data_IF_877388693076
#
_entry.id   IF_877388693076
#
_cell.length_a   1.000
_cell.length_b   1.000
_cell.length_c   1.000
_cell.angle_alpha   90.00
_cell.angle_beta   90.00
_cell.angle_gamma   90.00
#
_symmetry.space_group_name_H-M   'P 1'
#
loop_
_entity.id
_entity.type
_entity.pdbx_description
1 polymer ?
#
# COMPACT_ATOMS: atom_id res chain seq x y z
N UNK A 1 -28.55 -87.88 57.06
CA UNK A 1 -27.89 -88.43 55.78
C UNK A 1 -28.42 -88.01 54.61
N UNK A 2 -28.24 -87.23 53.95
CA UNK A 2 -26.70 -86.23 53.95
C UNK A 2 -26.82 -85.29 53.14
N UNK A 3 -26.64 -83.88 53.80
CA UNK A 3 -26.49 -82.76 53.10
C UNK A 3 -25.08 -82.44 52.04
N UNK A 4 -25.17 -81.55 51.77
CA UNK A 4 -24.23 -80.92 50.31
C UNK A 4 -24.25 -81.55 48.76
N UNK A 5 -23.91 -80.88 47.61
CA UNK A 5 -23.72 -79.55 47.53
C UNK A 5 -23.79 -78.63 46.01
N UNK A 6 -24.85 -78.71 45.50
CA UNK A 6 -24.25 -78.21 44.20
C UNK A 6 -24.26 -76.86 43.69
N UNK A 7 -23.45 -76.75 43.15
CA UNK A 7 -22.93 -75.31 42.76
C UNK A 7 -23.29 -74.83 41.45
N UNK A 8 -24.26 -74.53 41.60
CA UNK A 8 -24.90 -73.70 40.13
C UNK A 8 -24.62 -72.46 40.56
N UNK A 9 -23.29 -72.35 39.29
CA UNK A 9 -22.38 -71.14 39.09
C UNK A 9 -23.68 -70.16 38.58
N UNK A 10 -24.75 -69.47 39.44
CA UNK A 10 -25.87 -68.66 38.36
C UNK A 10 -24.75 -67.07 38.22
N UNK A 11 -24.81 -67.02 36.82
CA UNK A 11 -24.91 -65.67 36.11
C UNK A 11 -25.57 -64.82 36.80
N UNK A 12 -24.71 -63.50 36.89
CA UNK A 12 -25.31 -62.36 37.57
C UNK A 12 -26.57 -61.99 36.89
N UNK A 13 -27.71 -61.12 36.91
CA UNK A 13 -28.90 -61.27 36.31
C UNK A 13 -28.37 -59.85 36.03
N UNK A 14 -28.93 -59.54 34.54
CA UNK A 14 -28.47 -58.14 33.95
C UNK A 14 -28.58 -57.45 34.66
N UNK A 15 -27.70 -55.76 34.66
CA UNK A 15 -29.16 -54.59 35.41
C UNK A 15 -29.87 -54.27 34.95
N UNK A 16 -30.84 -54.98 35.04
CA UNK A 16 -32.18 -54.10 34.47
C UNK A 16 -32.28 -52.35 35.42
N UNK A 17 -31.46 -51.40 34.81
CA UNK A 17 -31.60 -50.40 35.10
C UNK A 17 -31.88 -49.31 34.22
N UNK A 18 -33.28 -48.79 33.46
CA UNK A 18 -33.29 -47.71 32.74
C UNK A 18 -33.09 -46.86 34.28
N UNK A 19 -31.85 -46.27 34.26
CA UNK A 19 -31.71 -44.99 34.13
C UNK A 19 -31.88 -43.92 33.70
N UNK A 20 -33.07 -43.65 33.37
CA UNK A 20 -33.96 -42.16 32.90
C UNK A 20 -32.84 -41.28 34.07
N UNK A 21 -32.03 -40.73 33.55
CA UNK A 21 -31.27 -39.69 33.65
C UNK A 21 -31.95 -38.83 33.03
N UNK A 22 -32.08 -37.75 33.26
CA UNK A 22 -32.50 -36.35 32.93
C UNK A 22 -31.31 -35.86 31.72
N UNK A 23 -31.23 -36.15 30.71
CA UNK A 23 -29.89 -35.89 29.99
C UNK A 23 -30.34 -34.34 29.89
N UNK A 24 -29.01 -33.90 30.32
CA UNK A 24 -29.32 -32.12 30.49
C UNK A 24 -29.11 -31.62 29.09
N UNK A 25 -30.42 -31.47 28.35
CA UNK A 25 -30.60 -30.57 27.46
C UNK A 25 -30.68 -29.21 26.63
N UNK A 26 -29.34 -29.32 26.06
CA UNK A 26 -28.45 -27.96 25.86
C UNK A 26 -29.56 -27.62 24.35
N UNK A 27 -30.41 -25.94 24.61
CA UNK A 27 -30.95 -25.62 23.91
C UNK A 27 -30.75 -25.32 22.62
N UNK A 28 -29.81 -24.60 22.15
CA UNK A 28 -29.07 -25.03 21.17
C UNK A 28 -28.88 -26.05 20.16
N UNK A 29 -28.32 -27.66 20.87
CA UNK A 29 -28.01 -29.00 20.33
C UNK A 29 -29.43 -29.34 19.86
N UNK A 30 -30.07 -28.89 20.85
CA UNK A 30 -31.94 -29.52 20.92
C UNK A 30 -32.52 -28.67 19.45
N UNK A 31 -32.38 -27.54 19.43
CA UNK A 31 -33.21 -26.78 18.15
C UNK A 31 -32.61 -27.32 16.87
N UNK A 32 -30.89 -26.91 16.48
CA UNK A 32 -30.47 -27.75 15.61
C UNK A 32 -30.90 -29.26 15.23
N UNK A 33 -31.23 -30.09 15.97
CA UNK A 33 -31.87 -31.01 15.85
C UNK A 33 -33.07 -31.60 15.61
N UNK A 34 -33.77 -30.88 16.01
CA UNK A 34 -35.51 -30.68 15.65
C UNK A 34 -35.26 -30.08 13.75
N UNK A 35 -34.86 -28.66 14.24
CA UNK A 35 -34.96 -28.35 12.46
C UNK A 35 -33.72 -28.72 11.55
N UNK A 36 -33.21 -29.96 11.30
CA UNK A 36 -32.44 -31.01 10.42
C UNK A 36 -32.15 -29.88 9.07
N UNK A 37 -32.86 -29.93 8.52
CA UNK A 37 -33.32 -29.48 7.24
C UNK A 37 -32.84 -27.67 7.25
N UNK A 38 -33.38 -27.03 8.20
CA UNK A 38 -33.05 -25.57 8.64
C UNK A 38 -31.51 -25.62 8.72
N UNK A 39 -31.12 -26.16 9.63
CA UNK A 39 -29.48 -26.75 9.91
C UNK A 39 -28.45 -26.65 8.30
N UNK A 40 -29.18 -27.58 7.53
CA UNK A 40 -28.67 -27.58 6.80
C UNK A 40 -28.58 -27.16 5.80
N UNK A 41 -29.53 -26.12 5.35
CA UNK A 41 -29.87 -24.89 4.21
C UNK A 41 -28.56 -23.73 4.81
N UNK A 42 -28.71 -23.43 5.99
CA UNK A 42 -27.68 -22.74 6.53
C UNK A 42 -26.35 -22.80 6.32
N UNK A 43 -26.05 -24.23 6.75
CA UNK A 43 -24.72 -24.92 6.51
C UNK A 43 -24.42 -24.29 4.47
N UNK A 44 -25.19 -24.90 4.04
CA UNK A 44 -24.75 -24.24 2.37
C UNK A 44 -24.49 -22.65 2.06
N UNK A 45 -25.60 -21.87 3.01
CA UNK A 45 -25.69 -20.51 2.63
C UNK A 45 -24.50 -19.77 3.44
N UNK A 46 -23.70 -20.63 4.30
CA UNK A 46 -22.08 -20.29 4.96
C UNK A 46 -21.57 -20.45 4.13
N UNK A 47 -21.43 -21.82 3.08
CA UNK A 47 -20.52 -22.76 2.46
C UNK A 47 -20.30 -21.44 1.14
N UNK A 48 -21.50 -21.10 0.86
CA UNK A 48 -21.39 -20.37 -0.67
C UNK A 48 -20.99 -18.99 -0.26
N UNK A 49 -21.22 -18.39 0.68
CA UNK A 49 -20.78 -16.71 1.44
C UNK A 49 -19.58 -16.94 1.78
N UNK A 50 -19.23 -17.71 2.31
CA UNK A 50 -17.50 -18.14 3.15
C UNK A 50 -16.53 -18.27 1.52
N UNK A 51 -17.12 -19.10 0.71
CA UNK A 51 -16.16 -18.80 -0.87
C UNK A 51 -16.46 -17.51 -1.48
N UNK A 52 -17.43 -17.06 -1.36
CA UNK A 52 -17.53 -15.45 -2.05
C UNK A 52 -16.62 -14.97 -1.20
N UNK A 53 -16.83 -14.77 -0.28
CA UNK A 53 -16.10 -13.73 0.60
C UNK A 53 -14.29 -14.00 0.59
N UNK A 54 -14.24 -15.36 0.95
CA UNK A 54 -12.63 -15.70 0.36
C UNK A 54 -11.72 -15.25 -0.66
N UNK A 55 -12.97 -15.41 -2.08
CA UNK A 55 -12.47 -14.64 -3.32
C UNK A 55 -12.16 -13.07 -2.99
N UNK A 56 -13.30 -12.65 -2.18
CA UNK A 56 -13.51 -11.02 -2.53
C UNK A 56 -12.50 -10.03 -1.32
N UNK A 57 -12.35 -10.82 -0.45
CA UNK A 57 -10.86 -10.33 0.92
C UNK A 57 -10.02 -10.24 0.30
N UNK A 58 -9.39 -8.89 0.27
CA UNK A 58 -8.15 -8.34 -0.13
C UNK A 58 -6.89 -9.20 0.16
N UNK A 59 -5.95 -9.43 -0.18
CA UNK A 59 -4.60 -10.32 0.38
C UNK A 59 -3.29 -9.14 0.23
N UNK A 60 -2.46 -9.08 1.96
CA UNK A 60 -1.63 -7.79 2.09
C UNK A 60 -0.75 -8.71 2.82
N UNK A 61 0.56 -8.35 2.59
CA UNK A 61 1.87 -8.44 2.98
C UNK A 61 1.70 -8.15 5.00
N UNK A 62 1.25 -6.75 5.16
CA UNK A 62 0.88 -6.56 6.58
C UNK A 62 -0.06 -6.16 6.92
N UNK A 63 -0.77 -5.93 7.96
CA UNK A 63 -2.11 -5.40 8.41
C UNK A 63 -2.30 -3.85 8.30
N UNK A 64 -3.70 -3.34 7.50
CA UNK A 64 -3.45 -2.04 7.02
C UNK A 64 -3.56 -1.33 8.48
N UNK A 65 -2.56 -0.49 8.87
CA UNK A 65 -2.60 0.54 10.21
C UNK A 65 -2.48 1.45 9.88
N UNK A 66 -2.79 2.31 9.91
CA UNK A 66 -2.84 4.21 9.50
C UNK A 66 -1.69 4.24 10.73
N UNK A 67 -0.21 4.78 10.19
CA UNK A 67 0.13 4.92 11.26
C UNK A 67 0.28 6.96 11.69
N UNK A 68 -0.33 7.17 12.66
CA UNK A 68 -1.23 8.69 12.84
C UNK A 68 0.24 9.79 13.19
N UNK A 69 0.89 9.81 12.22
CA UNK A 69 1.65 10.65 12.19
C UNK A 69 2.18 11.24 10.76
N UNK A 70 1.96 12.62 11.07
CA UNK A 70 2.53 14.10 10.36
C UNK A 70 3.49 14.55 10.48
N UNK A 71 4.73 14.09 9.48
CA UNK A 71 5.94 15.06 9.18
C UNK A 71 5.67 16.29 8.75
N UNK A 72 6.12 17.82 9.45
CA UNK A 72 6.24 18.85 8.59
C UNK A 72 7.87 19.10 8.49
N UNK A 73 8.05 19.59 7.80
CA UNK A 73 9.97 19.37 7.18
C UNK A 73 9.72 21.23 6.45
N UNK A 74 10.51 21.94 7.01
CA UNK A 74 10.99 23.53 6.63
C UNK A 74 12.76 23.34 6.44
N UNK A 75 13.28 23.85 5.22
CA UNK A 75 14.53 24.38 4.94
C UNK A 75 14.71 25.98 4.92
N UNK A 76 15.95 26.12 5.48
CA UNK A 76 16.56 27.45 5.41
C UNK A 76 17.94 27.45 5.31
N UNK A 77 19.03 27.16 4.51
CA UNK A 77 19.76 27.04 4.58
C UNK A 77 21.35 27.69 4.82
N UNK A 78 22.13 27.63 5.68
CA UNK A 78 23.12 28.32 5.73
C UNK A 78 22.62 28.95 7.51
N UNK A 79 21.32 28.14 8.26
CA UNK A 79 20.78 28.77 9.47
C UNK A 79 21.50 27.76 10.21
N UNK A 80 21.95 28.39 11.79
CA UNK A 80 22.04 27.85 12.71
C UNK A 80 21.06 26.69 13.60
N UNK A 81 21.25 25.62 14.42
CA UNK A 81 20.00 24.79 14.82
C UNK A 81 19.58 25.15 15.68
N UNK A 82 20.31 26.65 16.48
CA UNK A 82 19.31 27.48 17.99
C UNK A 82 18.74 28.87 16.99
N UNK A 83 18.85 29.09 15.88
CA UNK A 83 18.47 30.17 15.24
C UNK A 83 17.17 29.05 14.42
N UNK A 84 16.84 27.93 14.06
CA UNK A 84 16.07 26.77 13.17
C UNK A 84 15.12 27.00 13.99
N UNK A 85 15.68 26.76 15.45
CA UNK A 85 14.40 26.17 16.34
C UNK A 85 13.63 27.50 16.79
N UNK A 86 14.10 28.70 17.04
CA UNK A 86 13.19 30.06 17.15
C UNK A 86 12.81 30.36 16.54
N UNK A 87 12.99 30.24 15.00
CA UNK A 87 12.90 30.82 13.99
C UNK A 87 11.43 30.36 13.13
N UNK A 88 12.03 28.87 13.23
CA UNK A 88 11.17 28.30 12.37
C UNK A 88 10.23 27.32 12.94
N UNK A 89 10.68 26.73 14.28
CA UNK A 89 10.34 25.25 15.29
C UNK A 89 9.23 25.89 15.81
N UNK A 90 9.63 26.83 16.65
CA UNK A 90 8.58 27.31 17.64
C UNK A 90 7.63 27.81 17.44
N UNK A 91 7.35 29.18 16.29
CA UNK A 91 6.06 29.20 15.45
C UNK A 91 5.72 28.25 15.22
N UNK A 92 5.99 27.27 14.31
CA UNK A 92 5.43 26.21 13.72
C UNK A 92 4.53 25.02 15.12
N UNK A 93 5.39 25.14 16.04
CA UNK A 93 4.83 24.56 17.15
C UNK A 93 3.83 24.64 18.16
N UNK A 94 3.55 26.38 18.16
CA UNK A 94 2.80 27.07 18.62
C UNK A 94 1.20 27.35 18.18
N UNK A 95 1.19 27.12 16.11
CA UNK A 95 -0.07 26.93 15.55
C UNK A 95 -0.44 25.18 15.69
N UNK A 96 0.67 24.54 15.53
CA UNK A 96 0.16 23.11 15.64
C UNK A 96 -0.05 22.25 16.98
N UNK A 97 0.77 22.68 18.52
CA UNK A 97 -0.38 22.50 19.59
C UNK A 97 -1.16 22.48 20.11
N UNK A 98 -2.05 23.98 19.11
CA UNK A 98 -3.73 24.23 19.35
C UNK A 98 -4.44 22.90 18.63
N UNK A 99 -3.69 21.88 18.07
CA UNK A 99 -4.35 20.98 17.24
C UNK A 99 -4.89 19.59 18.54
N UNK A 100 -6.27 19.75 19.13
CA UNK A 100 -6.14 18.75 20.32
C UNK A 100 -6.27 17.27 20.10
N UNK A 101 -5.91 16.93 18.72
CA UNK A 101 -5.73 15.48 18.68
C UNK A 101 -4.83 14.89 18.02
N UNK A 102 -3.63 16.21 18.78
CA UNK A 102 -2.10 16.02 18.70
C UNK A 102 -1.68 14.77 20.00
N UNK A 103 -1.48 13.90 19.79
CA UNK A 103 -1.12 13.25 21.40
C UNK A 103 0.71 13.50 21.93
N UNK A 104 1.70 13.31 20.51
CA UNK A 104 2.40 14.09 21.04
C UNK A 104 3.15 14.31 19.80
N UNK A 105 3.92 16.12 19.91
CA UNK A 105 4.87 16.39 19.01
C UNK A 105 6.34 16.87 18.99
N UNK A 106 6.89 16.61 18.46
CA UNK A 106 8.29 15.87 18.47
C UNK A 106 9.25 17.18 17.66
N UNK A 107 9.94 18.04 18.02
CA UNK A 107 10.79 19.02 16.66
C UNK A 107 12.29 18.59 16.83
N UNK A 108 12.62 18.40 15.63
CA UNK A 108 14.07 18.64 15.94
C UNK A 108 15.29 19.43 14.56
N UNK A 109 15.47 19.89 15.31
CA UNK A 109 16.22 21.27 14.79
C UNK A 109 17.53 20.97 14.42
N UNK A 110 18.49 20.66 13.49
CA UNK A 110 19.85 21.10 12.54
C UNK A 110 20.22 21.96 11.84
N UNK A 111 21.36 21.96 11.44
CA UNK A 111 21.65 22.89 10.45
C UNK A 111 21.01 23.42 9.17
N UNK A 112 19.84 24.40 9.13
CA UNK A 112 19.51 24.61 7.98
C UNK A 112 18.15 24.12 7.58
N UNK A 113 17.98 23.03 8.47
CA UNK A 113 16.76 22.29 8.57
C UNK A 113 15.80 21.92 9.85
N UNK A 114 14.99 22.48 9.94
CA UNK A 114 13.57 21.60 10.75
C UNK A 114 12.62 20.43 10.67
N UNK A 115 12.72 19.27 11.53
CA UNK A 115 11.25 18.76 11.20
C UNK A 115 10.44 18.52 12.36
N UNK A 116 9.92 18.85 12.21
CA UNK A 116 8.34 18.36 13.32
C UNK A 116 7.44 17.28 12.73
N UNK A 117 6.99 16.10 13.84
CA UNK A 117 6.88 15.04 13.86
C UNK A 117 5.18 15.20 15.05
N UNK A 118 4.06 15.49 14.10
CA UNK A 118 3.14 15.15 15.11
C UNK A 118 2.44 13.69 14.82
N UNK A 119 2.21 13.11 16.27
CA UNK A 119 1.69 11.53 16.21
C UNK A 119 0.23 12.33 16.86
N UNK A 120 -0.61 12.15 15.90
CA UNK A 120 -2.22 11.95 16.47
C UNK A 120 -2.45 10.66 17.44
N UNK A 121 -3.74 10.77 18.18
CA UNK A 121 -4.43 9.49 18.58
C UNK A 121 -5.13 8.56 17.50
N UNK A 122 -4.82 7.35 18.06
CA UNK A 122 -4.99 6.05 17.27
C UNK A 122 -6.65 6.46 16.65
N UNK A 123 -7.14 5.85 15.80
CA UNK A 123 -8.20 5.72 15.11
C UNK A 123 -8.61 7.22 14.74
N UNK A 124 -8.18 8.06 14.22
CA UNK A 124 -8.48 9.24 14.14
C UNK A 124 -7.60 9.31 12.48
N UNK A 125 -8.67 10.30 11.49
CA UNK A 125 -8.92 10.29 10.06
C UNK A 125 -8.11 10.92 9.59
N UNK A 126 -6.54 10.93 8.98
CA UNK A 126 -5.58 11.50 8.65
C UNK A 126 -5.56 12.47 7.57
N UNK A 127 -6.53 12.20 6.91
CA UNK A 127 -7.21 13.34 5.67
C UNK A 127 -7.32 14.27 6.21
N UNK A 128 -8.35 14.35 7.36
CA UNK A 128 -8.83 15.60 8.39
C UNK A 128 -7.40 15.57 9.05
N UNK A 129 -7.23 15.04 9.83
CA UNK A 129 -5.61 15.69 10.62
C UNK A 129 -4.64 15.95 9.88
N UNK A 130 -4.31 15.66 8.24
CA UNK A 130 -3.70 16.27 7.45
C UNK A 130 -4.46 17.82 7.26
N UNK A 131 -5.46 17.55 6.67
CA UNK A 131 -5.90 19.22 6.45
C UNK A 131 -5.67 20.08 7.86
N UNK A 132 -6.17 19.50 8.91
CA UNK A 132 -6.05 20.61 9.96
C UNK A 132 -4.49 21.42 9.95
N UNK A 133 -3.30 20.41 10.30
CA UNK A 133 -2.18 20.69 9.78
C UNK A 133 -1.51 21.79 9.48
N UNK A 134 -2.16 21.34 7.69
CA UNK A 134 -1.63 21.96 6.66
C UNK A 134 -2.65 23.88 6.61
N UNK A 135 -3.72 23.71 6.98
CA UNK A 135 -4.26 24.61 7.91
C UNK A 135 -3.35 25.72 8.84
N UNK A 136 -2.66 24.78 10.10
CA UNK A 136 -2.17 25.84 10.92
C UNK A 136 -0.84 26.04 10.18
N UNK A 137 -0.24 24.94 9.68
CA UNK A 137 1.33 25.47 8.93
C UNK A 137 1.06 27.03 8.21
N UNK A 138 -0.09 26.69 7.50
CA UNK A 138 -0.65 28.15 6.81
C UNK A 138 -0.83 29.03 7.23
N UNK A 139 -1.06 29.34 8.74
CA UNK A 139 -1.29 30.57 9.65
C UNK A 139 -0.13 30.70 10.11
N UNK A 140 0.81 29.96 10.30
CA UNK A 140 2.17 30.08 11.04
C UNK A 140 3.07 30.70 9.97
N UNK A 141 2.89 30.20 8.29
CA UNK A 141 3.48 31.04 7.47
C UNK A 141 4.11 32.79 7.21
N UNK A 142 3.33 33.12 8.07
CA UNK A 142 3.56 34.77 7.70
C UNK A 142 4.62 34.64 8.91
N UNK A 143 4.89 34.02 9.86
CA UNK A 143 5.59 34.69 10.81
C UNK A 143 7.28 33.92 10.89
N UNK A 144 7.25 32.73 9.80
CA UNK A 144 8.28 32.52 8.84
C UNK A 144 9.21 33.61 8.56
N UNK A 145 10.54 33.58 8.39
CA UNK A 145 11.75 33.75 7.53
C UNK A 145 11.71 33.97 6.45
N UNK A 146 10.77 35.64 5.60
CA UNK A 146 11.01 34.98 4.20
C UNK A 146 11.81 34.09 3.41
N UNK A 147 12.96 34.56 3.76
CA UNK A 147 14.24 33.17 2.99
C UNK A 147 14.04 32.08 3.32
N UNK A 148 13.25 31.41 4.48
CA UNK A 148 12.85 30.45 4.44
C UNK A 148 12.05 29.47 3.41
N UNK A 149 12.14 27.93 2.62
CA UNK A 149 11.38 27.59 2.26
C UNK A 149 10.24 27.33 2.51
N UNK A 150 8.88 26.96 1.81
CA UNK A 150 7.75 26.70 2.23
C UNK A 150 7.84 25.28 3.24
N UNK A 151 7.02 25.22 4.59
CA UNK A 151 7.19 24.44 4.70
C UNK A 151 6.74 23.19 4.27
N UNK A 152 6.74 21.77 3.93
CA UNK A 152 6.53 20.43 3.43
C UNK A 152 5.77 19.84 4.18
N UNK A 153 4.13 19.65 4.13
CA UNK A 153 3.58 18.31 5.48
C UNK A 153 2.94 17.03 4.71
N UNK A 154 4.18 16.26 4.98
CA UNK A 154 3.66 14.66 4.62
C UNK A 154 3.11 13.71 5.11
N UNK A 155 2.20 13.46 4.79
CA UNK A 155 1.64 12.25 5.99
C UNK A 155 2.57 10.91 5.72
N UNK A 156 3.17 9.77 6.79
CA UNK A 156 3.47 9.01 7.19
C UNK A 156 2.60 7.58 6.88
N UNK A 157 2.45 7.26 5.26
CA UNK A 157 1.70 6.35 4.91
C UNK A 157 2.19 5.09 4.43
N UNK A 158 1.95 3.96 5.69
CA UNK A 158 2.79 2.41 5.44
C UNK A 158 2.29 1.78 3.55
N UNK A 159 1.13 1.87 3.16
CA UNK A 159 0.47 1.64 1.97
C UNK A 159 1.16 2.72 0.68
N UNK A 160 1.94 3.83 0.87
CA UNK A 160 2.79 4.56 -0.02
C UNK A 160 4.44 3.87 0.05
N UNK A 161 4.72 2.86 0.39
CA UNK A 161 5.60 2.07 0.64
C UNK A 161 5.45 1.16 -1.30
N UNK A 162 6.87 1.06 -1.60
CA UNK A 162 6.11 0.43 -3.00
C UNK A 162 6.43 -0.96 -2.85
N UNK A 163 5.05 -1.48 -3.91
CA UNK A 163 5.17 -3.52 -3.26
C UNK A 163 5.72 -3.98 -4.69
N UNK A 164 6.22 -3.01 -5.57
CA UNK A 164 7.31 -4.09 -6.62
C UNK A 164 8.19 -2.90 -7.00
N UNK A 165 9.32 -3.16 -7.63
CA UNK A 165 9.96 -2.22 -8.08
C UNK A 165 10.70 -2.70 -9.57
N UNK A 166 10.24 -1.94 -10.88
CA UNK A 166 11.04 -2.26 -12.10
C UNK A 166 12.25 -1.26 -12.46
N UNK A 167 13.33 -2.46 -12.58
CA UNK A 167 14.35 -2.13 -12.80
C UNK A 167 14.52 -1.92 -14.39
N UNK A 168 14.74 -0.85 -15.30
CA UNK A 168 14.90 -0.94 -16.69
C UNK A 168 16.57 -0.77 -16.76
N UNK A 169 17.23 -1.15 -17.25
CA UNK A 169 18.64 -0.89 -17.99
C UNK A 169 18.61 -1.27 -19.33
N UNK A 170 19.75 -0.57 -20.17
CA UNK A 170 20.14 -1.21 -21.47
C UNK A 170 21.11 -0.57 -21.85
N UNK A 171 22.09 -0.74 -23.23
CA UNK A 171 22.84 -0.28 -23.33
C UNK A 171 23.09 1.42 -24.28
N UNK A 172 22.02 1.59 -24.13
CA UNK A 172 21.43 3.02 -24.39
C UNK A 172 21.83 4.35 -22.83
N UNK A 173 22.45 4.90 -23.44
CA UNK A 173 22.66 6.47 -21.92
C UNK A 173 21.01 6.34 -21.07
N UNK A 174 21.56 7.27 -19.76
CA UNK A 174 20.22 7.71 -19.32
C UNK A 174 19.47 8.41 -19.65
N UNK A 175 19.51 9.36 -20.02
CA UNK A 175 18.76 10.02 -20.89
C UNK A 175 17.30 9.33 -21.39
N UNK A 176 17.75 8.34 -22.51
CA UNK A 176 16.86 7.51 -23.33
C UNK A 176 16.24 6.11 -22.75
N UNK A 177 17.36 5.89 -21.31
CA UNK A 177 16.39 5.30 -20.49
C UNK A 177 15.37 5.95 -19.81
N UNK A 178 15.26 7.18 -19.84
CA UNK A 178 14.28 7.74 -18.54
C UNK A 178 13.37 7.95 -19.74
N UNK A 179 13.12 8.32 -20.84
CA UNK A 179 12.03 8.96 -21.71
C UNK A 179 11.29 6.97 -21.91
N UNK A 180 11.77 5.64 -21.86
CA UNK A 180 11.37 4.30 -21.69
C UNK A 180 11.09 4.31 -20.62
N UNK A 181 11.47 4.89 -19.69
CA UNK A 181 11.07 4.41 -18.20
C UNK A 181 9.68 5.14 -17.68
N UNK A 182 9.67 6.52 -18.80
CA UNK A 182 8.36 7.72 -18.25
C UNK A 182 7.36 6.84 -19.11
N UNK A 183 7.44 6.57 -20.49
CA UNK A 183 6.67 5.36 -21.21
C UNK A 183 5.98 4.61 -20.34
N UNK A 184 6.72 3.95 -19.53
CA UNK A 184 6.44 2.46 -18.42
C UNK A 184 5.89 3.35 -18.00
N UNK A 185 5.94 4.58 -16.91
CA UNK A 185 5.42 4.71 -15.79
C UNK A 185 4.11 4.89 -16.14
N UNK A 186 3.77 6.00 -17.26
CA UNK A 186 2.42 6.37 -18.04
C UNK A 186 1.51 5.37 -17.82
N UNK A 187 2.27 3.86 -18.51
CA UNK A 187 0.66 3.27 -18.80
C UNK A 187 0.76 2.15 -17.76
N UNK A 188 1.50 1.91 -16.67
CA UNK A 188 1.37 1.17 -15.14
C UNK A 188 0.68 2.42 -14.53
N UNK A 189 0.71 3.14 -14.30
CA UNK A 189 -0.19 4.16 -13.83
C UNK A 189 -1.77 4.86 -14.15
N UNK A 190 -2.21 3.86 -15.14
CA UNK A 190 -3.28 3.60 -16.10
C UNK A 190 -3.95 2.68 -15.67
N UNK A 191 -2.95 2.05 -14.87
CA UNK A 191 -3.72 0.62 -13.93
C UNK A 191 -4.54 0.64 -12.66
N UNK A 192 -5.77 0.80 -12.92
CA UNK A 192 -7.10 0.80 -11.76
C UNK A 192 -6.01 0.51 -10.35
N UNK A 193 -5.48 -0.31 -9.95
CA UNK A 193 -5.22 -0.26 -8.73
C UNK A 193 -3.97 -0.10 -8.29
N UNK A 194 -3.02 0.61 -9.23
CA UNK A 194 -1.99 1.09 -8.95
C UNK A 194 -2.68 2.88 -8.12
N UNK A 195 -1.44 3.48 -7.24
CA UNK A 195 -2.03 4.76 -6.69
C UNK A 195 -1.06 5.93 -7.82
N UNK A 196 0.55 5.58 -7.63
CA UNK A 196 1.17 6.18 -8.37
C UNK A 196 2.67 5.11 -8.96
N UNK A 197 3.25 5.42 -9.78
CA UNK A 197 4.75 5.08 -9.85
C UNK A 197 6.09 5.87 -9.78
N UNK A 198 6.88 5.64 -8.75
CA UNK A 198 7.90 6.44 -8.20
C UNK A 198 9.52 6.27 -9.13
N UNK A 199 9.96 7.20 -9.48
CA UNK A 199 11.06 6.87 -10.54
C UNK A 199 12.04 7.77 -9.89
N UNK A 200 13.36 7.10 -9.85
CA UNK A 200 14.58 6.86 -9.41
C UNK A 200 15.58 6.59 -10.36
N UNK A 201 16.73 7.70 -10.36
CA UNK A 201 18.03 7.58 -11.24
C UNK A 201 18.00 7.81 -12.31
N UNK A 202 16.91 8.81 -13.09
CA UNK A 202 16.73 9.56 -14.07
C UNK A 202 18.13 10.70 -13.95
N UNK A 203 17.47 11.04 -15.05
CA UNK A 203 18.15 12.69 -15.28
C UNK A 203 17.17 13.78 -15.90
N UNK A 204 16.90 14.77 -14.90
CA UNK A 204 16.37 15.64 -15.70
C UNK A 204 16.99 16.88 -16.30
N UNK A 205 16.27 16.72 -17.18
CA UNK A 205 16.71 18.06 -18.42
C UNK A 205 16.43 19.15 -18.14
N UNK A 206 17.44 20.56 -17.80
CA UNK A 206 16.82 21.48 -17.57
C UNK A 206 17.82 22.62 -18.48
N UNK A 207 17.51 23.90 -18.78
CA UNK A 207 18.12 25.26 -19.44
C UNK A 207 19.16 25.70 -18.36
N UNK A 208 19.99 25.47 -18.74
CA UNK A 208 21.41 26.39 -17.31
C UNK A 208 21.77 27.70 -18.50
N UNK A 209 21.18 28.46 -17.88
CA UNK A 209 21.51 30.00 -18.03
C UNK A 209 22.81 30.54 -17.68
N UNK A 210 23.99 30.48 -18.10
CA UNK A 210 25.34 30.27 -17.22
C UNK A 210 25.74 32.07 -17.62
N UNK A 211 25.52 33.33 -16.09
CA UNK A 211 25.70 34.23 -16.54
C UNK A 211 27.07 34.71 -16.33
N UNK A 212 27.63 35.46 -17.43
CA UNK A 212 28.72 35.96 -17.63
C UNK A 212 28.94 37.57 -17.06
N UNK A 213 29.33 37.36 -15.75
CA UNK A 213 29.74 38.49 -15.05
C UNK A 213 30.53 39.70 -15.40
N UNK A 214 31.71 39.41 -15.89
CA UNK A 214 32.48 39.98 -16.68
C UNK A 214 31.41 41.48 -17.87
N UNK A 215 30.78 40.36 -18.72
CA UNK A 215 29.93 40.80 -19.88
C UNK A 215 29.09 41.71 -19.36
N UNK A 216 27.92 41.26 -18.43
CA UNK A 216 26.67 41.88 -17.36
C UNK A 216 27.60 43.66 -17.10
N UNK A 217 28.60 43.31 -16.63
CA UNK A 217 29.40 44.60 -16.17
C UNK A 217 30.01 45.97 -17.25
N UNK A 218 30.58 45.07 -18.11
CA UNK A 218 30.71 46.08 -19.36
C UNK A 218 29.37 46.48 -20.02
N UNK A 219 28.47 45.90 -20.21
CA UNK A 219 27.44 46.31 -20.41
C UNK A 219 26.05 46.77 -19.45
N UNK A 220 26.25 47.06 -18.61
CA UNK A 220 25.97 47.51 -17.34
C UNK A 220 24.60 47.15 -16.78
N UNK A 221 24.36 45.70 -16.85
CA UNK A 221 23.19 45.39 -16.80
C UNK A 221 23.75 44.61 -15.38
N UNK A 222 22.11 44.40 -14.92
CA UNK A 222 22.31 43.67 -13.34
C UNK A 222 21.89 42.13 -14.13
N UNK A 223 22.15 41.36 -13.16
CA UNK A 223 21.46 40.04 -12.82
C UNK A 223 20.37 39.58 -13.35
N UNK A 224 19.50 40.40 -12.10
CA UNK A 224 18.16 40.60 -12.36
C UNK A 224 17.75 40.97 -13.93
N UNK A 225 18.07 41.74 -14.33
CA UNK A 225 17.41 42.22 -16.07
C UNK A 225 17.51 41.01 -16.62
N UNK A 226 18.85 40.26 -16.99
CA UNK A 226 18.31 38.79 -17.23
C UNK A 226 17.23 37.64 -17.09
N UNK A 227 17.30 37.74 -15.52
CA UNK A 227 16.23 36.74 -15.39
C UNK A 227 14.64 37.72 -15.68
N UNK A 228 14.63 38.90 -15.35
CA UNK A 228 13.43 39.41 -15.99
C UNK A 228 12.83 39.63 -17.66
N UNK A 229 13.86 39.94 -18.42
CA UNK A 229 13.71 39.58 -19.33
C UNK A 229 13.38 38.24 -20.25
N UNK A 230 14.02 37.15 -19.91
CA UNK A 230 13.54 35.70 -20.03
C UNK A 230 12.31 35.56 -19.48
N UNK A 231 12.16 35.67 -18.06
CA UNK A 231 10.39 35.81 -17.81
C UNK A 231 9.44 36.37 -18.42
N UNK A 232 9.79 37.69 -18.74
CA UNK A 232 8.83 38.42 -19.70
C UNK A 232 8.34 37.51 -21.06
N UNK A 233 9.51 37.02 -21.61
CA UNK A 233 9.13 36.23 -22.74
C UNK A 233 8.57 34.95 -23.01
N UNK A 234 8.98 34.29 -21.90
CA UNK A 234 8.14 33.18 -21.78
C UNK A 234 6.77 33.08 -20.97
N UNK A 235 5.66 33.45 -21.62
CA UNK A 235 4.57 34.22 -21.17
C UNK A 235 3.44 33.79 -22.41
N UNK A 236 2.34 32.73 -22.19
CA UNK A 236 1.45 32.46 -23.25
C UNK A 236 0.53 33.63 -22.92
N UNK A 237 0.54 34.69 -24.01
CA UNK A 237 -1.00 35.63 -23.71
C UNK A 237 -1.81 35.44 -25.03
N UNK A 238 -3.16 35.38 -24.02
CA UNK A 238 -4.54 35.16 -25.32
C UNK A 238 -4.49 36.30 -26.02
N UNK A 239 -4.58 36.51 -27.32
CA UNK A 239 -4.29 37.75 -28.08
C UNK A 239 -5.91 38.20 -28.37
N UNK A 240 -7.08 37.32 -27.41
CA UNK A 240 -8.66 37.93 -27.94
C UNK A 240 -9.06 36.80 -29.16
N UNK A 241 -10.38 37.10 -29.03
CA UNK A 241 -11.41 36.87 -30.40
C UNK A 241 -11.31 37.76 -31.39
N UNK A 242 -11.24 37.57 -32.68
CA UNK A 242 -11.42 38.49 -33.65
C UNK A 242 -12.64 37.81 -34.61
N UNK A 243 -13.55 38.77 -35.09
CA UNK A 243 -14.57 38.15 -35.89
C UNK A 243 -14.45 38.03 -37.27
N UNK A 244 -14.42 37.53 -38.12
CA UNK A 244 -14.42 37.62 -39.08
C UNK A 244 -15.35 37.17 -39.89
N UNK A 245 -16.55 38.00 -40.79
CA UNK A 245 -17.49 37.88 -40.95
C UNK A 245 -18.71 36.66 -40.13
N UNK A 246 -18.91 35.73 -40.31
CA UNK A 246 -19.95 34.81 -39.27
C UNK A 246 -18.75 33.88 -38.45
N UNK A 247 -17.46 34.09 -38.27
CA UNK A 247 -16.64 33.24 -37.67
C UNK A 247 -15.94 33.98 -36.72
N UNK A 248 -15.90 33.30 -35.42
CA UNK A 248 -14.87 33.76 -34.54
C UNK A 248 -13.19 33.45 -34.47
N UNK A 249 -12.50 33.89 -34.36
CA UNK A 249 -11.32 33.72 -34.37
C UNK A 249 -10.53 34.00 -33.06
N UNK A 250 -10.29 32.59 -32.09
CA UNK A 250 -9.07 32.80 -30.87
C UNK A 250 -7.82 33.18 -31.74
N UNK A 251 -6.94 34.79 -31.37
CA UNK A 251 -5.81 34.61 -31.28
C UNK A 251 -5.20 34.36 -30.67
N UNK A 252 -3.82 33.72 -30.32
CA UNK A 252 -3.25 33.25 -28.88
C UNK A 252 -1.69 33.76 -29.95
N UNK A 253 -0.76 34.05 -28.58
CA UNK A 253 0.62 34.46 -29.43
C UNK A 253 0.97 33.71 -28.30
N UNK A 254 2.18 32.77 -28.97
CA UNK A 254 2.72 31.34 -28.53
C UNK A 254 4.23 31.64 -28.25
N UNK A 255 4.51 32.12 -26.68
CA UNK A 255 5.66 32.72 -26.35
C UNK A 255 6.45 31.95 -25.51
N UNK A 256 5.66 30.09 -25.44
CA UNK A 256 6.77 29.21 -24.77
C UNK A 256 7.88 28.52 -25.83
N UNK A 257 9.17 28.43 -24.87
CA UNK A 257 9.96 28.22 -25.89
C UNK A 257 9.98 26.52 -25.85
N UNK A 258 10.25 26.22 -27.56
CA UNK A 258 10.26 24.73 -27.32
C UNK A 258 11.56 24.22 -27.34
N UNK A 259 13.08 25.26 -27.81
CA UNK A 259 14.75 25.05 -27.76
C UNK A 259 14.85 25.86 -27.20
N UNK A 260 16.61 25.85 -27.16
CA UNK A 260 17.16 26.28 -26.01
C UNK A 260 17.35 27.54 -27.67
N UNK A 261 17.90 27.85 -28.34
CA UNK A 261 18.05 29.22 -29.34
C UNK A 261 17.32 29.83 -29.44
N UNK A 262 16.07 30.10 -29.06
CA UNK A 262 15.07 31.20 -29.06
C UNK A 262 15.06 32.00 -27.49
N UNK A 263 15.81 31.11 -26.48
CA UNK A 263 16.03 32.03 -24.92
C UNK A 263 17.50 33.39 -25.31
N UNK A 264 18.26 32.74 -26.39
CA UNK A 264 19.82 33.28 -26.77
C UNK A 264 19.49 34.50 -27.64
N UNK A 265 18.13 34.54 -28.00
CA UNK A 265 17.98 35.53 -29.08
C UNK A 265 16.76 36.35 -28.07
N UNK A 266 16.59 36.39 -26.58
CA UNK A 266 15.94 37.42 -26.02
C UNK A 266 16.61 38.39 -25.68
N UNK A 267 16.12 39.55 -26.00
CA UNK A 267 16.43 41.08 -25.69
C UNK A 267 16.71 41.41 -23.85
N UNK A 268 17.81 41.35 -23.52
CA UNK A 268 18.03 41.98 -22.28
C UNK A 268 17.78 43.45 -22.00
N UNK A 269 17.96 44.55 -22.90
CA UNK A 269 18.19 45.79 -22.50
C UNK A 269 18.91 46.27 -24.42
N UNK A 270 17.82 47.42 -24.31
CA UNK A 270 18.22 48.06 -25.36
C UNK A 270 19.34 49.62 -24.92
N UNK A 271 20.32 49.80 -25.70
CA UNK A 271 21.29 50.65 -25.34
C UNK A 271 21.61 51.61 -26.49
N UNK A 272 21.26 52.70 -26.92
CA UNK A 272 21.25 53.53 -28.31
C UNK A 272 21.05 53.06 -29.00
N UNK A 273 19.75 52.14 -29.43
CA UNK A 273 19.18 52.04 -30.24
C UNK A 273 19.91 50.18 -30.79
N UNK A 274 20.16 49.87 -30.11
CA UNK A 274 20.87 48.44 -30.06
C UNK A 274 20.49 47.33 -29.08
N UNK A 275 20.07 46.62 -29.51
CA UNK A 275 19.71 45.57 -28.66
C UNK A 275 20.70 44.96 -27.79
N UNK A 276 20.57 44.49 -26.86
CA UNK A 276 22.03 43.61 -26.03
C UNK A 276 20.83 42.16 -25.98
N UNK A 277 20.95 40.96 -26.16
CA UNK A 277 20.45 39.88 -26.17
C UNK A 277 21.21 38.80 -25.35
N UNK A 278 20.72 37.81 -24.93
CA UNK A 278 21.34 37.05 -23.29
C UNK A 278 22.16 36.23 -24.50
N UNK A 279 22.74 35.94 -25.59
CA UNK A 279 24.23 35.37 -26.13
C UNK A 279 25.27 36.44 -25.70
N UNK A 280 24.91 37.83 -25.49
CA UNK A 280 25.78 38.47 -25.24
C UNK A 280 26.34 38.71 -24.02
N UNK A 281 25.71 38.28 -23.03
CA UNK A 281 25.87 38.37 -21.62
C UNK A 281 25.98 36.86 -20.74
N UNK A 282 25.27 35.74 -21.21
CA UNK A 282 25.13 34.51 -20.74
C UNK A 282 25.18 33.64 -22.06
N UNK A 283 25.60 32.02 -21.45
CA UNK A 283 25.64 31.51 -21.86
C UNK A 283 24.62 30.24 -21.82
N UNK A 284 24.05 29.91 -22.89
CA UNK A 284 22.83 29.06 -22.62
C UNK A 284 23.20 27.77 -23.19
N UNK A 285 22.76 26.86 -22.26
CA UNK A 285 23.05 25.10 -22.40
C UNK A 285 21.92 24.24 -21.95
N UNK A 286 21.79 23.02 -22.64
CA UNK A 286 20.93 22.08 -21.96
C UNK A 286 22.19 21.23 -21.29
N UNK A 287 21.45 21.15 -20.66
CA UNK A 287 22.41 20.35 -18.92
C UNK A 287 21.02 19.42 -18.53
N UNK A 288 21.98 18.57 -17.21
CA UNK A 288 20.96 18.28 -16.50
C UNK A 288 21.32 18.91 -15.18
N UNK A 289 19.73 18.47 -14.13
CA UNK A 289 19.67 18.79 -13.43
C UNK A 289 20.73 18.75 -12.09
N UNK A 290 21.34 18.66 -11.11
CA UNK A 290 21.57 18.17 -10.04
C UNK A 290 21.10 16.71 -9.93
N UNK A 291 21.95 15.68 -9.70
CA UNK A 291 21.32 14.62 -9.24
C UNK A 291 21.24 14.38 -7.86
N UNK A 292 20.14 14.08 -7.52
CA UNK A 292 19.41 14.13 -5.96
C UNK A 292 19.60 12.36 -6.07
N UNK A 293 19.23 11.29 -6.86
CA UNK A 293 19.21 9.88 -6.82
C UNK A 293 20.12 9.47 -7.68
N UNK A 294 20.12 8.15 -7.27
CA UNK A 294 21.20 7.16 -8.00
C UNK A 294 20.62 5.68 -7.44
N UNK A 295 20.09 4.94 -9.45
CA UNK A 295 19.29 3.91 -8.81
C UNK A 295 20.52 3.22 -9.79
N UNK A 296 21.15 1.86 -8.99
CA UNK A 296 21.94 0.75 -9.75
C UNK A 296 21.13 -1.14 -9.22
N UNK A 297 21.27 -1.62 -10.48
CA UNK A 297 21.34 -3.04 -10.69
C UNK A 297 22.41 -3.75 -10.17
N UNK A 298 22.77 -4.74 -9.53
CA UNK A 298 24.18 -5.57 -9.92
C UNK A 298 25.13 -5.01 -10.32
N UNK A 299 25.64 -3.46 -10.00
CA UNK A 299 26.73 -2.63 -10.27
C UNK A 299 26.44 -1.96 -11.69
N UNK A 300 25.22 -1.96 -12.77
CA UNK A 300 24.74 -1.63 -13.45
C UNK A 300 23.91 0.13 -12.99
N UNK A 301 23.96 1.35 -13.68
CA UNK A 301 22.89 1.74 -13.88
C UNK A 301 21.62 1.62 -14.36
N UNK A 302 20.82 1.81 -13.54
CA UNK A 302 19.56 1.66 -14.12
C UNK A 302 18.58 2.80 -13.89
N UNK A 303 17.37 2.40 -14.03
CA UNK A 303 15.92 3.28 -13.71
C UNK A 303 15.10 2.68 -12.65
N UNK A 304 14.79 3.36 -11.89
CA UNK A 304 14.07 2.05 -10.77
C UNK A 304 12.77 2.60 -10.88
N UNK A 305 11.85 1.69 -10.86
CA UNK A 305 9.89 2.52 -11.36
C UNK A 305 9.51 1.92 -9.78
N UNK A 306 9.17 2.60 -8.78
CA UNK A 306 8.46 1.70 -7.73
C UNK A 306 7.18 1.82 -7.67
N UNK A 307 6.39 0.70 -7.73
CA UNK A 307 4.87 0.46 -7.99
C UNK A 307 4.27 0.76 -6.60
N UNK A 308 3.82 1.79 -5.98
CA UNK A 308 2.30 2.29 -5.50
C UNK A 308 1.43 1.74 -5.33
N UNK A 309 0.47 1.11 -4.68
CA UNK A 309 -0.75 0.48 -4.98
C UNK A 309 -1.41 0.83 -3.99
N UNK A 310 -2.59 1.09 -4.49
CA UNK A 310 -3.58 1.72 -3.62
C UNK A 310 -3.96 0.97 -2.64
N UNK A 311 -4.87 2.26 -1.53
CA UNK A 311 -5.40 1.62 -0.33
C UNK A 311 -6.21 0.20 -0.59
N UNK A 312 -6.28 -0.40 0.20
CA UNK A 312 -7.14 -2.00 0.35
C UNK A 312 -7.65 -2.60 -0.92
N UNK A 313 -6.68 -1.92 -1.96
CA UNK A 313 -6.30 -3.36 -3.55
C UNK A 313 -5.60 -4.59 -2.81
N UNK A 314 -5.72 -5.52 -3.69
CA UNK A 314 -5.06 -6.76 -3.53
C UNK A 314 -3.76 -7.10 -4.48
N UNK A 315 -2.95 -7.30 -3.17
CA UNK A 315 -1.20 -6.83 -4.17
C UNK A 315 -1.08 -7.76 -5.11
N UNK A 316 -1.27 -8.80 -4.88
CA UNK A 316 -0.89 -10.11 -6.14
C UNK A 316 -1.84 -10.06 -7.15
N UNK A 317 -2.71 -9.68 -7.42
CA UNK A 317 -3.75 -8.93 -8.53
C UNK A 317 -3.04 -7.49 -9.09
N UNK A 318 -2.67 -6.92 -8.14
CA UNK A 318 -1.70 -5.63 -8.61
C UNK A 318 -0.76 -5.71 -9.46
N UNK A 319 0.46 -6.53 -8.46
CA UNK A 319 1.51 -7.16 -9.58
C UNK A 319 1.14 -7.73 -10.84
N UNK A 320 0.34 -9.19 -10.75
CA UNK A 320 -0.07 -10.01 -11.77
C UNK A 320 -0.24 -8.29 -13.12
N UNK A 321 -1.09 -7.79 -12.99
CA UNK A 321 -1.39 -6.46 -14.10
C UNK A 321 -0.18 -5.79 -14.49
N UNK A 322 0.16 -5.77 -13.48
CA UNK A 322 2.20 -4.40 -13.74
C UNK A 322 2.86 -5.72 -14.54
N UNK A 323 3.22 -6.87 -13.76
CA UNK A 323 3.74 -7.61 -14.77
C UNK A 323 3.26 -8.35 -16.36
N UNK A 324 1.69 -8.26 -16.44
CA UNK A 324 1.52 -8.29 -17.44
C UNK A 324 1.48 -7.37 -18.28
N UNK A 325 1.56 -5.83 -18.04
CA UNK A 325 1.18 -5.09 -18.79
C UNK A 325 2.77 -4.28 -19.63
N UNK A 326 3.70 -4.94 -18.51
CA UNK A 326 5.05 -5.04 -18.96
C UNK A 326 5.68 -5.72 -20.20
N UNK A 327 4.85 -7.18 -20.06
CA UNK A 327 4.58 -8.05 -20.77
C UNK A 327 4.24 -7.59 -21.91
N UNK A 328 3.42 -6.39 -21.93
CA UNK A 328 2.57 -6.51 -23.36
C UNK A 328 3.61 -5.55 -23.97
N UNK A 329 4.47 -4.81 -23.40
CA UNK A 329 5.36 -3.35 -23.57
C UNK A 329 6.77 -3.84 -24.13
N UNK A 330 7.02 -5.05 -24.28
CA UNK A 330 8.32 -5.39 -24.33
C UNK A 330 8.40 -5.52 -25.80
N UNK A 331 8.04 -6.09 -26.44
CA UNK A 331 7.65 -5.73 -27.97
C UNK A 331 8.34 -4.11 -28.20
N UNK A 332 7.75 -3.28 -28.34
CA UNK A 332 8.45 -1.73 -27.80
C UNK A 332 9.08 -1.22 -27.83
N UNK A 333 9.91 -2.05 -26.83
CA UNK A 333 10.97 -1.23 -26.23
C UNK A 333 12.42 -1.45 -27.45
N UNK A 334 13.09 -0.29 -26.78
CA UNK A 334 14.53 0.03 -28.19
C UNK A 334 15.55 -1.66 -27.93
N UNK A 335 16.07 -1.78 -28.98
CA UNK A 335 16.97 -2.82 -28.71
C UNK A 335 17.86 -3.16 -27.48
N UNK A 336 18.02 -4.39 -26.80
CA UNK A 336 18.43 -4.36 -26.08
C UNK A 336 18.13 -3.87 -24.40
N UNK A 337 17.12 -3.17 -24.42
CA UNK A 337 16.28 -2.59 -23.21
C UNK A 337 16.14 -4.06 -22.40
N UNK A 338 16.26 -4.06 -21.03
CA UNK A 338 16.42 -5.15 -20.08
C UNK A 338 15.68 -4.44 -19.13
N UNK A 339 14.27 -5.79 -18.77
CA UNK A 339 13.15 -5.26 -17.50
C UNK A 339 13.54 -6.33 -16.62
N UNK A 340 14.03 -6.35 -15.59
CA UNK A 340 14.09 -6.45 -14.26
C UNK A 340 13.26 -6.13 -12.98
N UNK A 341 12.15 -6.88 -12.49
CA UNK A 341 11.42 -6.79 -11.36
C UNK A 341 12.16 -7.27 -10.11
N UNK A 342 12.18 -6.97 -9.13
CA UNK A 342 12.40 -6.45 -7.91
C UNK A 342 11.98 -6.01 -7.03
N UNK A 343 12.29 -6.80 -5.47
CA UNK A 343 11.03 -6.45 -4.14
C UNK A 343 9.84 -6.81 -4.27
N UNK A 344 9.40 -7.53 -5.26
CA UNK A 344 8.23 -8.26 -5.13
C UNK A 344 7.62 -8.80 -4.20
N UNK A 345 6.20 -7.92 -3.97
CA UNK A 345 5.39 -8.51 -2.21
C UNK A 345 4.95 -9.89 -2.82
N UNK A 346 4.35 -9.90 -4.29
CA UNK A 346 3.24 -10.66 -4.41
C UNK A 346 3.80 -12.50 -4.45
N UNK A 347 5.34 -12.26 -4.30
CA UNK A 347 5.78 -13.71 -4.75
C UNK A 347 5.47 -14.29 -3.17
N UNK A 348 6.30 -13.00 -2.12
CA UNK A 348 6.68 -13.72 -0.65
C UNK A 348 5.12 -14.10 -0.65
N UNK A 349 4.14 -12.92 -0.83
CA UNK A 349 2.67 -13.51 -0.32
C UNK A 349 2.08 -15.22 -0.89
N UNK A 350 2.22 -15.20 -1.91
CA UNK A 350 1.79 -16.51 -2.94
C UNK A 350 2.83 -17.47 -2.20
N UNK A 351 3.72 -17.58 -1.98
CA UNK A 351 4.51 -18.54 -1.19
C UNK A 351 4.21 -18.73 0.16
N UNK A 352 3.66 -17.78 0.43
CA UNK A 352 2.93 -18.15 2.25
C UNK A 352 1.88 -18.17 2.29
N UNK A 353 0.56 -17.87 1.34
CA UNK A 353 -0.50 -18.72 1.06
C UNK A 353 -0.33 -19.80 0.40
N UNK A 354 0.32 -20.14 -0.16
CA UNK A 354 0.40 -21.63 -0.33
C UNK A 354 0.97 -22.37 0.51
N UNK A 355 1.97 -22.15 1.07
CA UNK A 355 2.53 -22.94 2.30
C UNK A 355 1.53 -22.97 3.80
N UNK A 356 0.91 -22.07 3.68
CA UNK A 356 -0.55 -22.27 4.88
C UNK A 356 -1.10 -23.07 3.86
N UNK A 357 -1.87 -23.69 3.06
CA UNK A 357 -2.75 -24.16 2.38
C UNK A 357 -2.54 -25.66 2.35
N UNK A 358 -1.01 -25.67 2.04
CA UNK A 358 -0.32 -26.83 2.47
C UNK A 358 0.01 -27.67 3.18
N UNK A 359 0.29 -26.76 4.34
CA UNK A 359 0.26 -27.18 5.96
C UNK A 359 -1.31 -27.66 6.60
N UNK A 360 -1.99 -26.86 6.01
CA UNK A 360 -3.73 -27.02 6.19
C UNK A 360 -4.25 -28.47 5.53
N UNK A 361 -3.59 -28.81 4.35
CA UNK A 361 -4.33 -29.92 3.67
C UNK A 361 -3.33 -31.05 4.18
N UNK A 362 -2.05 -30.55 4.59
CA UNK A 362 -1.11 -32.28 5.19
C UNK A 362 -1.71 -32.43 6.84
N UNK A 363 -2.20 -31.48 7.26
CA UNK A 363 -2.32 -31.74 8.74
C UNK A 363 -3.93 -32.21 8.71
N UNK A 364 -5.07 -31.65 8.10
CA UNK A 364 -5.89 -32.27 7.84
C UNK A 364 -5.97 -33.61 7.46
N UNK A 365 -5.06 -34.47 5.99
CA UNK A 365 -5.13 -35.31 5.66
C UNK A 365 -4.56 -36.26 6.79
N UNK A 366 -3.27 -35.92 7.50
CA UNK A 366 -3.20 -36.42 9.02
C UNK A 366 -3.80 -36.90 9.67
N UNK A 367 -4.94 -36.05 9.85
CA UNK A 367 -5.85 -36.00 10.82
C UNK A 367 -6.93 -37.28 10.62
N UNK A 368 -7.65 -37.01 9.24
CA UNK A 368 -8.25 -38.00 8.92
C UNK A 368 -7.71 -39.29 8.34
N UNK A 369 -6.57 -39.46 8.45
CA UNK A 369 -5.88 -40.70 8.35
C UNK A 369 -6.43 -41.36 9.60
N UNK A 370 -5.51 -40.76 10.70
CA UNK A 370 -5.88 -41.11 11.67
C UNK A 370 -7.22 -41.74 12.06
N UNK A 371 -8.39 -40.53 12.19
CA UNK A 371 -9.60 -40.89 12.51
C UNK A 371 -10.28 -42.14 11.85
N UNK A 372 -10.07 -42.33 10.50
CA UNK A 372 -10.22 -43.48 9.56
C UNK A 372 -10.17 -44.67 10.30
N UNK A 373 -8.78 -44.38 10.61
CA UNK A 373 -8.36 -45.73 11.04
C UNK A 373 -9.33 -45.99 12.79
N UNK A 374 -9.09 -45.42 13.52
CA UNK A 374 -9.96 -45.52 14.69
C UNK A 374 -11.60 -45.60 14.71
N UNK A 375 -11.78 -44.51 14.06
CA UNK A 375 -13.40 -44.11 14.02
C UNK A 375 -13.86 -44.66 12.93
N UNK A 376 -13.08 -44.99 11.61
CA UNK A 376 -13.71 -45.53 10.50
C UNK A 376 -14.52 -43.86 9.43
N UNK A 377 -14.52 -43.93 8.26
CA UNK A 377 -14.84 -43.37 7.28
C UNK A 377 -15.72 -42.02 7.56
N UNK A 378 -17.43 -42.66 8.31
CA UNK A 378 -18.27 -41.49 8.00
C UNK A 378 -17.87 -40.70 9.40
N UNK A 379 -17.37 -41.09 10.48
CA UNK A 379 -17.08 -39.99 11.43
C UNK A 379 -15.84 -39.19 11.51
N UNK A 380 -14.61 -39.40 10.76
CA UNK A 380 -14.03 -38.77 10.20
C UNK A 380 -13.96 -38.11 8.69
N UNK A 381 -15.29 -38.12 8.26
CA UNK A 381 -15.64 -37.55 7.21
C UNK A 381 -16.63 -35.96 8.01
N UNK A 382 -17.36 -36.28 8.91
CA UNK A 382 -18.18 -35.27 9.57
C UNK A 382 -16.93 -34.42 10.41
N UNK A 383 -15.95 -34.80 10.94
CA UNK A 383 -14.66 -33.48 11.58
C UNK A 383 -14.14 -32.86 10.43
N UNK A 384 -13.36 -33.69 8.85
CA UNK A 384 -13.44 -33.11 7.33
C UNK A 384 -14.28 -32.16 7.18
N UNK A 385 -15.45 -32.00 6.94
CA UNK A 385 -16.07 -31.10 6.96
C UNK A 385 -16.27 -29.66 7.98
N UNK A 386 -16.01 -30.47 9.11
CA UNK A 386 -16.32 -29.08 10.06
C UNK A 386 -14.86 -27.65 9.98
N UNK A 387 -13.95 -28.47 9.49
CA UNK A 387 -12.95 -27.71 9.21
C UNK A 387 -13.14 -26.40 8.51
N UNK A 388 -13.06 -27.08 7.47
CA UNK A 388 -13.13 -25.92 6.13
C UNK A 388 -14.79 -25.11 6.32
N UNK A 389 -15.67 -25.35 6.52
CA UNK A 389 -17.20 -24.37 7.18
C UNK A 389 -16.53 -23.73 8.09
N UNK A 390 -15.65 -23.76 9.13
CA UNK A 390 -15.25 -23.29 9.75
C UNK A 390 -14.63 -22.05 9.13
N UNK A 391 -13.51 -22.45 8.68
CA UNK A 391 -13.13 -21.06 8.17
C UNK A 391 -13.58 -20.06 6.91
N UNK A 392 -14.53 -21.01 5.77
CA UNK A 392 -15.49 -20.10 5.69
C UNK A 392 -16.26 -19.26 6.17
N UNK A 393 -16.55 -19.56 7.42
CA UNK A 393 -17.41 -18.76 8.49
C UNK A 393 -16.60 -17.26 8.79
N UNK A 394 -14.93 -17.94 9.20
CA UNK A 394 -14.29 -16.94 9.58
C UNK A 394 -14.06 -15.43 8.23
N UNK A 395 -13.80 -16.42 7.32
CA UNK A 395 -13.72 -15.32 6.06
C UNK A 395 -15.01 -14.17 6.04
N UNK A 396 -16.27 -14.83 6.56
CA UNK A 396 -17.83 -14.01 5.78
C UNK A 396 -17.16 -13.05 7.36
N UNK A 397 -17.04 -13.34 8.58
CA UNK A 397 -16.45 -12.42 9.13
C UNK A 397 -15.39 -11.60 9.32
N UNK A 398 -14.66 -11.97 8.54
CA UNK A 398 -13.77 -10.46 8.04
C UNK A 398 -13.98 -9.85 7.07
N UNK A 399 -14.59 -10.53 6.14
CA UNK A 399 -15.40 -9.92 5.21
C UNK A 399 -16.53 -8.74 5.61
N UNK A 400 -17.06 -9.13 6.35
CA UNK A 400 -17.96 -8.18 7.35
C UNK A 400 -17.42 -6.92 8.22
N UNK A 401 -16.11 -6.98 8.58
CA UNK A 401 -15.16 -6.73 9.51
C UNK A 401 -14.18 -5.29 8.19
N UNK A 402 -14.18 -5.60 6.89
CA UNK A 402 -13.54 -5.40 6.43
C UNK A 402 -12.17 -6.12 6.65
N UNK A 403 -11.84 -6.79 7.20
CA UNK A 403 -10.43 -7.26 7.47
C UNK A 403 -9.64 -7.72 6.37
N UNK A 404 -8.93 -7.44 5.90
CA UNK A 404 -7.70 -7.84 4.72
C UNK A 404 -6.90 -9.36 5.02
N UNK A 405 -6.62 -10.04 4.12
CA UNK A 405 -6.00 -11.44 4.48
C UNK A 405 -4.84 -10.91 4.90
N UNK A 406 -3.92 -11.20 5.87
CA UNK A 406 -2.34 -10.58 6.12
C UNK A 406 -1.90 -11.86 7.07
N UNK A 407 -0.67 -11.41 7.26
CA UNK A 407 0.23 -12.31 8.02
C UNK A 407 -0.21 -12.51 9.13
N UNK A 408 -0.59 -12.05 9.89
CA UNK A 408 -1.09 -12.26 11.20
C UNK A 408 -2.41 -13.00 11.10
N UNK A 409 -3.70 -12.21 10.41
CA UNK A 409 -4.57 -13.17 10.19
C UNK A 409 -4.15 -14.42 9.69
N UNK A 410 -3.53 -15.11 8.51
CA UNK A 410 -3.04 -16.42 8.35
C UNK A 410 -2.36 -17.61 9.64
N UNK A 411 -1.72 -16.47 10.76
CA UNK A 411 -1.28 -17.29 11.72
C UNK A 411 -2.18 -17.43 12.38
N UNK A 412 -2.96 -16.44 13.09
CA UNK A 412 -4.52 -16.65 13.79
C UNK A 412 -5.53 -17.75 13.26
N UNK A 413 -5.27 -17.80 12.20
CA UNK A 413 -6.28 -19.26 11.91
C UNK A 413 -6.18 -20.17 11.91
N UNK A 414 -4.41 -20.92 11.45
CA UNK A 414 -3.70 -21.34 11.77
C UNK A 414 -3.98 -21.81 13.23
N UNK A 415 -3.51 -21.34 14.73
CA UNK A 415 -3.73 -21.79 15.84
C UNK A 415 -5.02 -21.63 16.11
N UNK A 416 -5.89 -21.22 15.58
CA UNK A 416 -7.28 -21.14 16.02
C UNK A 416 -7.94 -22.85 15.80
N UNK A 417 -7.23 -23.06 14.07
CA UNK A 417 -8.03 -24.00 13.47
C UNK A 417 -7.19 -25.15 14.46
N UNK A 418 -6.14 -25.38 14.83
CA UNK A 418 -5.87 -26.31 15.74
C UNK A 418 -6.50 -26.65 16.72
N UNK A 419 -7.41 -25.73 17.93
CA UNK A 419 -8.03 -25.77 19.11
C UNK A 419 -9.39 -26.19 18.22
N UNK A 420 -9.97 -25.79 16.96
CA UNK A 420 -11.06 -26.33 16.31
C UNK A 420 -11.51 -27.79 16.04
N UNK A 421 -10.30 -28.43 15.87
CA UNK A 421 -10.22 -29.36 14.96
C UNK A 421 -10.01 -30.48 16.24
N UNK A 422 -9.58 -29.96 17.29
CA UNK A 422 -9.17 -30.93 18.85
C UNK A 422 -10.50 -30.86 19.65
N UNK A 423 -11.67 -29.78 19.29
CA UNK A 423 -13.07 -29.82 19.66
C UNK A 423 -13.91 -30.91 18.99
N UNK A 424 -13.79 -30.59 17.76
CA UNK A 424 -14.52 -31.23 16.89
C UNK A 424 -14.24 -32.89 16.59
N UNK A 425 -13.02 -32.91 17.12
CA UNK A 425 -12.64 -34.45 17.29
C UNK A 425 -13.34 -35.16 18.65
N UNK A 426 -13.10 -34.46 19.92
CA UNK A 426 -13.46 -34.74 21.00
C UNK A 426 -14.56 -35.56 21.33
N UNK A 427 -15.71 -34.03 20.55
CA UNK A 427 -16.89 -34.55 20.22
C UNK A 427 -17.73 -35.62 19.39
N UNK A 428 -17.34 -35.67 18.39
CA UNK A 428 -17.20 -36.89 17.56
C UNK A 428 -16.92 -38.39 17.93
N UNK A 429 -15.90 -38.18 18.61
CA UNK A 429 -15.24 -39.19 19.29
C UNK A 429 -16.04 -40.11 20.49
N UNK A 430 -16.67 -39.06 21.31
CA UNK A 430 -17.36 -39.15 22.43
C UNK A 430 -19.35 -39.62 21.78
N UNK A 431 -19.46 -39.14 20.86
CA UNK A 431 -20.71 -39.53 19.95
C UNK A 431 -20.61 -40.96 19.89
N UNK A 432 -19.66 -40.95 19.06
CA UNK A 432 -19.39 -42.54 18.38
C UNK A 432 -18.61 -43.76 20.11
N UNK A 433 -18.48 -43.04 20.97
CA UNK A 433 -18.18 -44.36 22.42
C UNK A 433 -19.71 -44.06 22.82
N UNK A 434 -20.36 -43.43 22.78
CA UNK A 434 -21.95 -43.76 22.74
C UNK A 434 -23.00 -44.28 22.78
N UNK A 435 -22.35 -44.67 20.96
CA UNK A 435 -23.36 -45.31 20.16
C UNK A 435 -22.95 -46.45 20.13
N UNK A 436 -21.58 -46.77 20.66
CA UNK A 436 -20.70 -48.47 20.83
C UNK A 436 -21.30 -48.87 21.92
N UNK A 437 -21.66 -48.24 23.27
CA UNK A 437 -22.08 -48.33 24.54
C UNK A 437 -23.73 -48.72 24.30
N UNK A 438 -23.93 -48.57 23.07
CA UNK A 438 -25.67 -49.04 22.66
C UNK A 438 -26.55 -48.01 23.13
N UNK A 439 -26.09 -46.86 23.51
CA UNK A 439 -27.37 -45.31 23.53
C UNK A 439 -27.78 -45.25 21.84
N UNK A 440 -29.30 -44.93 22.00
CA UNK A 440 -29.87 -44.48 20.48
C UNK A 440 -29.40 -43.41 20.24
N UNK A 441 -29.29 -43.09 18.71
CA UNK A 441 -28.47 -42.20 17.70
C UNK A 441 -28.85 -41.02 17.94
N UNK A 442 -30.32 -40.65 18.70
CA UNK A 442 -31.06 -39.59 19.10
C UNK A 442 -30.94 -39.38 20.76
N UNK A 443 -30.46 -39.77 21.82
CA UNK A 443 -30.77 -39.73 22.77
C UNK A 443 -29.48 -39.45 23.17
#
# INVERSE_FOLDING_TARGET
MTDQDDRDHGRPPLPKGHHKGEYRQFALTNFALRHRVSTLVLLVIIAIMGVISYTRVPKESSPEITIPIIAINTMYPGVAPKDMETLVARPLEEELNTIADIKELTSTSVEGYTSIIAEFENGMDMDDALQKVREKVDLAKPELPADAEEPSVMEFNLSEFPIMQVNISGPYGLERLKEVAEDVQDRLEQIPTVLEVTLSGGLEREVQVEVDLPRLKYYGLAFDDVVAAIRGENVNIPGGVVDVGNQEYTLRVAGEFEETAPIEDVVVATRNGRPIYVRDVATVEFAYKDRETFARLDGTPVITLGIVKRSGENIIETAERVKAEIGAMESGFPPGTVVKITSDQSEDIHDMVSSLENNIISGLLLVLAVLMFFLGVRNAGFVATSIPLSMLLSFIVMGILGISMNMVVLFSLILALGMLVDNAIVVVENIYRYIEEGNDELE
#
